data_IF_027949021461
#
_entry.id   IF_027949021461
#
_cell.length_a   1.000
_cell.length_b   1.000
_cell.length_c   1.000
_cell.angle_alpha   90.00
_cell.angle_beta   90.00
_cell.angle_gamma   90.00
#
_symmetry.space_group_name_H-M   'P 1'
#
loop_
_entity.id
_entity.type
_entity.pdbx_description
1 polymer ?
#
# COMPACT_ATOMS: atom_id res chain seq x y z
N UNK A 1 -4.61 -2.94 0.28
CA UNK A 1 -3.39 -3.14 0.80
C UNK A 1 -2.77 -2.01 -0.24
N UNK A 2 -1.57 -1.03 0.47
CA UNK A 2 -0.82 -0.45 -0.11
C UNK A 2 0.81 -0.82 0.40
N UNK A 3 1.12 -0.63 -1.33
CA UNK A 3 2.43 -0.55 -0.81
C UNK A 3 3.07 0.46 -0.72
N UNK A 4 5.14 0.33 -0.55
CA UNK A 4 5.58 1.16 0.61
C UNK A 4 6.08 2.60 0.04
N UNK A 5 5.45 2.72 -1.40
CA UNK A 5 5.42 4.22 -2.32
C UNK A 5 4.54 5.19 -1.42
N UNK A 6 4.03 5.01 -0.77
CA UNK A 6 3.04 5.76 -0.16
C UNK A 6 4.05 6.47 0.96
N UNK A 7 5.00 5.89 1.49
CA UNK A 7 5.65 6.33 2.26
C UNK A 7 7.09 7.32 1.62
N UNK A 8 7.71 6.67 0.31
CA UNK A 8 8.64 7.37 -0.72
C UNK A 8 8.06 8.79 -1.25
N UNK A 9 6.47 9.14 -1.13
CA UNK A 9 6.00 9.86 -1.56
C UNK A 9 6.15 11.30 -0.49
N UNK A 10 6.70 10.98 0.35
CA UNK A 10 6.72 12.01 1.39
C UNK A 10 7.79 12.53 1.36
N UNK A 11 8.97 11.84 0.70
CA UNK A 11 10.05 12.42 0.13
C UNK A 11 10.32 12.80 -0.88
N UNK A 12 9.66 12.45 -2.20
CA UNK A 12 9.42 12.66 -2.94
C UNK A 12 9.38 13.69 -3.81
N UNK A 13 10.53 14.28 -4.48
CA UNK A 13 10.30 15.54 -5.47
C UNK A 13 9.00 15.52 -6.82
N UNK A 14 8.53 14.20 -6.86
CA UNK A 14 7.71 13.98 -8.01
C UNK A 14 5.94 14.58 -7.05
N UNK A 15 5.87 15.69 -7.80
CA UNK A 15 4.81 16.54 -7.60
C UNK A 15 3.30 15.23 -7.99
N UNK A 16 3.21 14.70 -8.34
CA UNK A 16 2.56 13.63 -9.18
C UNK A 16 2.49 12.82 -8.34
N UNK A 17 3.26 11.76 -7.70
CA UNK A 17 3.47 10.69 -6.51
C UNK A 17 2.74 11.63 -5.71
N UNK A 18 3.36 12.57 -4.95
CA UNK A 18 2.59 13.34 -3.80
C UNK A 18 1.46 13.05 -3.89
N UNK A 19 0.67 14.56 -4.98
CA UNK A 19 -0.90 14.49 -4.78
C UNK A 19 -1.21 13.15 -4.79
N UNK A 20 -1.07 11.98 -5.93
CA UNK A 20 -1.50 11.37 -6.42
C UNK A 20 -1.73 10.63 -4.85
N UNK A 21 -0.83 9.98 -4.28
CA UNK A 21 -0.84 9.66 -2.73
C UNK A 21 -1.78 10.02 -1.71
N UNK A 22 -1.20 11.28 -1.75
CA UNK A 22 -2.32 12.31 -0.73
C UNK A 22 -3.43 11.96 -1.16
N UNK A 23 -4.17 12.47 -2.63
CA UNK A 23 -5.54 12.45 -2.69
C UNK A 23 -6.31 10.83 -2.60
N UNK A 24 -5.21 9.87 -2.85
CA UNK A 24 -5.64 8.31 -2.11
C UNK A 24 -5.57 8.08 -1.09
N UNK A 25 -4.77 8.12 -0.09
CA UNK A 25 -5.18 8.38 1.42
C UNK A 25 -6.60 9.16 2.18
N UNK A 26 -6.70 10.77 1.51
CA UNK A 26 -7.89 10.97 1.32
C UNK A 26 -9.25 10.61 1.31
N UNK A 27 -9.60 9.67 0.33
CA UNK A 27 -10.29 8.87 -0.15
C UNK A 27 -10.74 8.20 0.88
N UNK A 28 -9.64 7.27 1.26
CA UNK A 28 -9.10 6.08 2.53
C UNK A 28 -9.84 6.45 3.54
N UNK A 29 -9.14 7.79 4.10
CA UNK A 29 -9.88 8.04 5.17
C UNK A 29 -11.63 8.97 5.38
N UNK A 30 -11.63 9.46 3.82
CA UNK A 30 -13.26 9.35 4.02
C UNK A 30 -14.20 8.33 3.81
N UNK A 31 -14.30 7.57 2.68
CA UNK A 31 -14.90 6.57 2.51
C UNK A 31 -14.82 5.02 2.75
N UNK A 32 -16.03 4.40 2.78
CA UNK A 32 -15.73 2.85 3.62
C UNK A 32 -14.48 1.92 3.47
N UNK A 33 -13.44 2.31 2.44
CA UNK A 33 -12.57 1.47 2.37
C UNK A 33 -11.46 1.16 3.48
N UNK A 34 -10.91 0.33 3.65
CA UNK A 34 -10.19 -0.02 4.72
C UNK A 34 -8.86 -0.34 4.20
N UNK A 35 -7.33 -0.11 5.01
CA UNK A 35 -5.86 -1.00 4.54
C UNK A 35 -5.80 -2.19 5.24
N UNK A 36 -5.88 -2.78 4.15
CA UNK A 36 -4.92 -4.18 4.77
C UNK A 36 -3.67 -4.23 5.21
N UNK A 37 -3.19 -4.61 6.21
CA UNK A 37 -2.02 -4.72 6.63
C UNK A 37 -1.77 -6.02 7.65
N UNK A 38 -0.63 -6.49 7.35
CA UNK A 38 -0.27 -7.67 8.56
C UNK A 38 0.95 -6.81 10.04
N UNK A 39 1.12 -7.49 10.98
CA UNK A 39 1.59 -6.99 12.12
C UNK A 39 3.52 -6.55 11.84
N UNK A 40 4.08 -7.68 10.39
CA UNK A 40 5.02 -7.37 10.44
C UNK A 40 5.08 -6.21 9.17
N UNK A 41 3.96 -5.87 8.03
CA UNK A 41 4.27 -4.52 7.31
C UNK A 41 3.66 -3.64 8.21
N UNK A 42 2.61 -3.71 9.42
CA UNK A 42 2.50 -2.48 10.21
C UNK A 42 3.92 -2.12 10.40
N UNK A 43 4.71 -3.21 11.65
CA UNK A 43 5.86 -2.47 11.74
C UNK A 43 7.10 -2.33 10.63
N UNK A 44 7.26 -2.17 9.68
CA UNK A 44 7.77 -1.77 8.36
C UNK A 44 7.28 -0.67 8.53
N UNK A 45 6.16 -0.34 7.75
CA UNK A 45 5.74 0.95 8.30
C UNK A 45 6.22 1.87 8.86
N UNK A 46 5.83 1.66 10.54
CA UNK A 46 5.79 2.44 11.80
C UNK A 46 7.80 2.21 11.73
N UNK A 47 8.15 1.84 11.70
CA UNK A 47 9.59 1.64 11.31
C UNK A 47 10.86 2.90 10.39
N UNK A 48 9.78 2.87 9.26
CA UNK A 48 10.14 3.57 8.23
C UNK A 48 9.83 5.02 8.42
N UNK A 49 8.43 5.23 8.99
CA UNK A 49 7.96 6.62 9.40
C UNK A 49 8.92 7.22 10.68
N UNK A 50 9.31 6.18 11.70
CA UNK A 50 10.06 6.84 12.95
C UNK A 50 11.31 7.29 12.17
N UNK A 51 12.66 6.36 11.02
CA UNK A 51 13.57 6.53 10.35
C UNK A 51 12.74 8.12 9.87
N UNK A 52 12.26 8.07 8.96
CA UNK A 52 12.11 9.72 8.76
C UNK A 52 11.96 10.72 9.66
N UNK A 53 10.75 10.56 10.68
CA UNK A 53 10.85 11.24 12.01
C UNK A 53 11.94 12.02 12.61
N UNK A 54 13.09 10.80 12.70
CA UNK A 54 14.18 11.52 12.94
C UNK A 54 14.95 12.16 12.15
N UNK A 55 14.80 12.22 10.53
CA UNK A 55 15.78 12.60 9.72
C UNK A 55 14.58 14.04 8.99
N UNK A 56 14.22 14.86 9.96
CA UNK A 56 13.03 15.93 10.08
C UNK A 56 13.83 17.21 8.86
N UNK A 57 14.90 17.18 8.99
CA UNK A 57 15.84 18.29 7.92
C UNK A 57 15.49 17.90 6.29
N UNK A 58 14.86 16.80 5.81
CA UNK A 58 14.99 16.10 4.81
C UNK A 58 13.80 16.07 4.17
N UNK A 59 13.03 16.15 4.57
CA UNK A 59 11.30 16.60 4.21
C UNK A 59 10.21 17.64 4.35
N UNK A 60 9.99 18.27 3.22
CA UNK A 60 9.37 19.39 3.25
C UNK A 60 7.91 19.32 3.81
N UNK A 61 7.46 18.41 3.82
CA UNK A 61 5.95 17.74 3.77
C UNK A 61 5.52 17.11 4.86
N UNK A 62 5.06 17.48 6.13
CA UNK A 62 4.68 16.83 7.24
C UNK A 62 2.93 16.72 7.20
N UNK A 63 2.29 17.27 6.34
CA UNK A 63 0.96 16.61 5.87
C UNK A 63 0.73 15.19 5.81
N UNK A 64 1.12 14.83 4.77
CA UNK A 64 1.42 13.60 4.01
C UNK A 64 1.58 12.49 4.91
N UNK A 65 3.17 12.75 6.00
CA UNK A 65 3.08 12.12 7.19
C UNK A 65 2.47 12.19 8.10
N UNK A 66 1.70 13.04 8.65
CA UNK A 66 1.03 13.54 9.90
C UNK A 66 -0.68 11.86 9.25
N UNK A 67 -1.31 12.15 7.55
CA UNK A 67 -2.40 11.24 7.36
C UNK A 67 -1.50 10.70 7.16
N UNK A 68 -0.96 9.71 6.92
CA UNK A 68 -0.36 8.16 7.05
C UNK A 68 -0.67 7.62 8.53
N UNK A 69 0.22 8.43 9.63
CA UNK A 69 0.37 7.79 10.99
C UNK A 69 -1.25 7.73 11.54
N UNK A 70 -1.92 9.19 10.96
CA UNK A 70 -3.16 9.14 11.72
C UNK A 70 -4.06 7.48 11.20
N UNK A 71 -4.16 7.44 9.83
CA UNK A 71 -4.78 6.37 9.28
C UNK A 71 -3.90 4.57 9.54
N UNK A 72 -3.17 4.77 9.67
CA UNK A 72 -2.22 3.37 10.26
C UNK A 72 -2.73 2.93 11.76
N UNK A 73 -2.85 4.60 12.75
CA UNK A 73 -3.54 4.09 14.15
C UNK A 73 -4.68 4.06 14.08
N UNK A 74 -5.47 4.20 13.18
CA UNK A 74 -7.06 4.21 12.80
C UNK A 74 -7.45 2.67 12.91
N UNK A 75 -7.97 2.29 14.00
CA UNK A 75 -8.50 0.51 13.78
C UNK A 75 -9.76 0.54 12.98
N UNK A 76 -10.25 1.50 12.69
CA UNK A 76 -12.14 1.50 11.12
C UNK A 76 -11.44 1.54 10.43
N UNK A 77 -9.90 1.89 9.85
CA UNK A 77 -9.30 1.88 8.87
C UNK A 77 -8.38 0.68 8.35
N UNK A 78 -8.18 0.29 9.57
CA UNK A 78 -6.69 -0.39 8.85
C UNK A 78 -7.27 -2.21 9.45
N UNK A 79 -7.53 -3.26 8.56
CA UNK A 79 -7.63 -4.17 8.72
C UNK A 79 -6.82 -4.96 8.85
N UNK A 80 -6.52 -5.23 9.94
CA UNK A 80 -5.12 -6.45 10.59
C UNK A 80 -5.20 -8.03 10.59
N UNK A 81 -4.50 -8.65 9.41
CA UNK A 81 -4.76 -10.11 8.81
C UNK A 81 -3.48 -10.69 9.17
N UNK A 82 -3.61 -11.90 9.80
CA UNK A 82 -1.99 -13.10 9.45
C UNK A 82 -1.48 -13.22 8.47
N UNK A 83 -0.37 -13.61 8.36
CA UNK A 83 0.22 -13.62 7.54
C UNK A 83 0.46 -15.14 6.80
N UNK A 84 0.53 -15.54 5.81
CA UNK A 84 0.14 -16.31 5.03
C UNK A 84 1.77 -16.97 5.69
N UNK A 85 1.77 -18.65 5.85
CA UNK A 85 3.11 -19.13 6.15
C UNK A 85 3.67 -19.35 4.96
N UNK A 86 2.77 -20.18 4.17
CA UNK A 86 3.16 -20.57 3.13
C UNK A 86 3.94 -19.37 1.74
N UNK A 87 4.74 -20.00 0.75
CA UNK A 87 5.49 -19.44 -0.13
C UNK A 87 4.59 -19.33 -1.54
N UNK A 88 4.43 -17.92 -2.07
CA UNK A 88 4.08 -17.74 -2.70
C UNK A 88 4.38 -18.34 -4.13
N UNK A 89 4.53 -19.35 -4.95
CA UNK A 89 5.22 -19.81 -5.92
C UNK A 89 5.48 -18.97 -7.33
N UNK A 90 5.38 -18.12 -6.88
CA UNK A 90 6.04 -16.91 -8.77
C UNK A 90 7.13 -16.16 -8.02
N UNK A 91 7.57 -15.82 -8.71
CA UNK A 91 9.25 -15.36 -8.48
C UNK A 91 9.11 -13.34 -8.37
N UNK A 92 9.00 -13.16 -7.39
CA UNK A 92 8.95 -11.67 -6.99
C UNK A 92 10.05 -11.30 -5.79
N UNK A 93 10.50 -10.10 -5.98
CA UNK A 93 11.30 -9.89 -5.10
C UNK A 93 10.74 -9.81 -3.61
N UNK A 94 11.69 -9.74 -2.24
CA UNK A 94 11.34 -10.42 -1.30
C UNK A 94 10.50 -9.57 -0.23
N UNK A 95 10.93 -8.15 -0.69
CA UNK A 95 10.12 -6.92 -0.40
C UNK A 95 8.27 -7.23 -1.06
N UNK A 96 8.32 -7.71 -1.69
CA UNK A 96 7.00 -7.56 -2.43
C UNK A 96 6.15 -8.90 -1.78
N UNK A 97 6.90 -10.12 -1.59
CA UNK A 97 5.91 -11.22 -1.63
C UNK A 97 5.59 -11.27 0.16
N UNK A 98 5.57 -9.97 0.88
CA UNK A 98 4.64 -9.79 2.29
C UNK A 98 3.69 -9.10 1.64
N UNK A 99 3.76 -8.32 0.79
CA UNK A 99 2.58 -7.37 0.23
C UNK A 99 1.61 -8.44 -0.40
N UNK A 100 2.17 -9.07 -0.94
CA UNK A 100 1.30 -10.57 -1.42
C UNK A 100 0.38 -11.51 -0.76
N UNK A 101 1.24 -11.61 0.16
CA UNK A 101 1.25 -12.66 0.65
C UNK A 101 -0.01 -11.88 1.86
N UNK A 102 0.22 -10.91 2.55
CA UNK A 102 -0.91 -10.24 3.53
C UNK A 102 -2.33 -9.61 2.16
N UNK A 103 -2.14 -9.37 0.90
CA UNK A 103 -3.07 -9.22 0.23
C UNK A 103 -4.05 -10.89 0.20
N UNK A 104 -3.24 -11.83 0.03
CA UNK A 104 -3.89 -12.97 0.08
C UNK A 104 -4.67 -13.56 1.75
N UNK A 105 -4.15 -13.04 2.64
CA UNK A 105 -4.73 -13.42 3.82
C UNK A 105 -5.98 -12.70 4.08
N UNK A 106 -6.17 -11.42 3.13
CA UNK A 106 -7.53 -10.95 3.50
C UNK A 106 -8.59 -11.60 2.91
N UNK A 107 -8.77 -12.66 2.49
CA UNK A 107 -9.96 -13.58 2.08
C UNK A 107 -10.71 -12.52 1.14
N UNK A 108 -10.46 -12.53 0.03
CA UNK A 108 -10.83 -11.41 -1.59
C UNK A 108 -11.07 -10.27 -1.66
N UNK A 109 -11.52 -9.81 -2.73
CA UNK A 109 -11.73 -8.51 -3.05
C UNK A 109 -11.04 -7.21 -2.20
N UNK A 110 -10.14 -7.45 -2.43
CA UNK A 110 -8.86 -6.27 -2.59
C UNK A 110 -7.80 -6.68 -3.40
N UNK A 111 -7.89 -5.21 -3.05
CA UNK A 111 -6.96 -4.01 -4.59
C UNK A 111 -5.58 -3.87 -3.32
N UNK A 112 -4.31 -4.07 -4.40
CA UNK A 112 -3.56 -3.79 -4.25
C UNK A 112 -3.10 -2.30 -5.27
N UNK A 113 -2.51 -1.33 -4.47
CA UNK A 113 -1.76 -0.47 -5.08
C UNK A 113 -0.50 0.15 -5.25
N UNK A 114 -0.05 -0.31 -6.01
CA UNK A 114 1.98 -0.16 -6.30
C UNK A 114 1.85 0.88 -7.07
N UNK A 115 3.37 1.52 -7.48
CA UNK A 115 4.25 2.00 -8.43
C UNK A 115 4.84 0.79 -9.25
N UNK A 116 5.11 -0.27 -8.98
CA UNK A 116 6.22 -1.54 -9.28
C UNK A 116 5.68 -1.84 -10.25
N UNK A 117 5.80 -1.01 -11.36
CA UNK A 117 5.56 -1.99 -12.76
C UNK A 117 6.20 -3.25 -12.96
N UNK A 118 8.03 -3.36 -12.95
CA UNK A 118 8.51 -4.63 -13.70
C UNK A 118 7.87 -6.07 -12.89
N UNK A 119 7.84 -5.44 -11.39
CA UNK A 119 7.65 -6.82 -10.49
C UNK A 119 6.16 -7.11 -10.36
N UNK A 120 5.46 -6.38 -10.43
CA UNK A 120 3.59 -6.67 -9.80
C UNK A 120 2.44 -6.44 -10.59
N UNK A 121 2.96 -4.92 -11.78
CA UNK A 121 1.72 -4.47 -12.73
C UNK A 121 1.74 -5.84 -13.65
N UNK A 122 2.99 -5.75 -14.53
CA UNK A 122 3.49 -6.17 -15.73
C UNK A 122 3.69 -7.74 -15.30
N UNK A 123 3.93 -8.54 -14.52
CA UNK A 123 4.11 -9.59 -14.10
C UNK A 123 2.69 -10.64 -14.01
N UNK A 124 2.65 -10.61 -15.41
CA UNK A 124 1.09 -11.81 -15.90
C UNK A 124 1.13 -12.56 -15.06
N UNK A 125 2.09 -13.68 -15.10
CA UNK A 125 1.97 -14.83 -13.76
C UNK A 125 1.30 -14.36 -12.31
N UNK A 126 1.65 -13.24 -11.76
CA UNK A 126 1.11 -12.77 -10.59
C UNK A 126 -0.24 -12.42 -10.71
N UNK A 127 -0.13 -11.63 -11.96
CA UNK A 127 -1.43 -11.09 -11.67
C UNK A 127 -2.62 -12.47 -12.18
N UNK A 128 -2.20 -13.56 -12.94
CA UNK A 128 -2.81 -14.28 -12.95
C UNK A 128 -3.41 -15.02 -11.81
N UNK A 129 -2.38 -15.12 -10.90
CA UNK A 129 -2.47 -16.15 -9.96
C UNK A 129 -3.14 -15.04 -9.09
N UNK A 130 -3.32 -13.77 -8.87
CA UNK A 130 -3.95 -13.18 -7.98
C UNK A 130 -5.40 -13.47 -8.20
N UNK A 131 -5.86 -13.40 -9.49
CA UNK A 131 -7.22 -13.50 -9.80
C UNK A 131 -7.92 -14.14 -9.44
N UNK A 132 -7.47 -15.62 -9.42
CA UNK A 132 -7.97 -16.71 -8.46
C UNK A 132 -8.59 -16.34 -7.25
N UNK A 133 -8.22 -15.26 -6.86
CA UNK A 133 -8.35 -14.98 -5.10
C UNK A 133 -9.26 -13.89 -5.34
N UNK A 134 -9.80 -13.21 -6.92
CA UNK A 134 -10.64 -12.16 -6.68
C UNK A 134 -9.46 -10.65 -5.47
N UNK A 135 -8.18 -10.72 -6.31
CA UNK A 135 -7.25 -9.47 -5.62
C UNK A 135 -6.64 -9.33 -6.79
N UNK A 136 -6.87 -7.49 -7.20
CA UNK A 136 -6.50 -7.07 -8.34
C UNK A 136 -5.10 -6.02 -8.06
N UNK A 137 -4.16 -5.99 -8.70
CA UNK A 137 -3.27 -5.19 -8.33
C UNK A 137 -3.36 -3.74 -9.49
N UNK A 138 -3.52 -2.68 -9.28
CA UNK A 138 -3.46 -1.78 -9.80
C UNK A 138 -2.06 -0.64 -9.67
N UNK A 139 -1.90 0.18 -10.87
CA UNK A 139 -0.87 1.41 -10.69
C UNK A 139 -1.90 2.36 -9.71
N UNK A 140 -1.26 3.43 -9.32
CA UNK A 140 -2.36 4.49 -8.16
C UNK A 140 -2.69 5.27 -8.77
N UNK A 141 -2.65 5.71 -10.27
CA UNK A 141 -3.77 6.31 -11.40
C UNK A 141 -4.52 6.02 -11.57
N UNK A 142 -4.84 4.43 -11.59
CA UNK A 142 -6.17 3.40 -11.76
C UNK A 142 -7.00 3.16 -10.80
N UNK A 143 -6.26 3.06 -9.72
CA UNK A 143 -6.93 2.89 -8.79
C UNK A 143 -7.77 4.46 -7.90
N UNK A 144 -7.04 5.44 -8.12
CA UNK A 144 -7.88 6.87 -8.07
C UNK A 144 -8.98 6.89 -8.76
N UNK A 145 -8.55 6.84 -10.30
CA UNK A 145 -9.63 6.53 -10.68
C UNK A 145 -11.28 5.55 -10.50
N UNK A 146 -10.87 4.82 -10.43
CA UNK A 146 -11.28 3.46 -9.22
C UNK A 146 -12.48 4.48 -8.01
N UNK A 147 -11.66 4.33 -7.59
CA UNK A 147 -11.64 5.23 -5.68
C UNK A 147 -12.62 6.12 -5.94
N UNK A 148 -12.57 7.07 -7.03
CA UNK A 148 -13.31 8.64 -7.34
C UNK A 148 -14.84 8.19 -7.34
N UNK A 149 -15.27 7.33 -8.38
CA UNK A 149 -16.36 7.13 -8.97
C UNK A 149 -16.74 6.43 -8.17
N UNK A 150 -16.58 5.74 -6.85
CA UNK A 150 -17.35 5.03 -5.73
C UNK A 150 -17.91 6.13 -4.84
#
# INVERSE_FOLDING_TARGET
MLDLFVINAIISEDIKLYFGTAALLYFIDRKCHRIVLSPSLKKIYADRLKDLEKRRSNYSNDRLFKLIKKLLMNSEKVNEVEELTYNVPIKIPDEDKLIIKTALASSGNTIIITTDRRHLIDNEELQNHLKAYNITILPLDRALEIITKD
#
